data_IF_181726761201
#
_entry.id   IF_181726761201
#
_cell.length_a   1.000
_cell.length_b   1.000
_cell.length_c   1.000
_cell.angle_alpha   90.00
_cell.angle_beta   90.00
_cell.angle_gamma   90.00
#
_symmetry.space_group_name_H-M   'P 1'
#
loop_
_entity.id
_entity.type
_entity.pdbx_description
1 polymer ?
#
# COMPACT_ATOMS: atom_id res chain seq x y z
N UNK A 1 5.21 11.29 14.23
CA UNK A 1 3.33 11.36 13.87
C UNK A 1 3.29 12.22 12.92
N UNK A 2 3.45 12.01 11.50
CA UNK A 2 2.91 12.65 10.56
C UNK A 2 1.53 12.78 10.65
N UNK A 3 0.98 14.73 11.00
CA UNK A 3 -0.70 14.84 11.42
C UNK A 3 -0.86 15.27 9.45
N UNK A 4 -1.84 14.53 9.45
CA UNK A 4 -2.97 14.17 7.87
C UNK A 4 -3.57 15.28 8.08
N UNK A 5 -2.96 16.59 7.80
CA UNK A 5 -4.64 17.95 7.63
C UNK A 5 -5.31 17.80 6.26
N UNK A 6 -6.96 17.51 6.42
CA UNK A 6 -7.46 17.49 5.32
C UNK A 6 -7.55 18.95 4.68
N UNK A 7 -6.76 19.54 4.09
CA UNK A 7 -6.89 20.74 3.37
C UNK A 7 -6.43 20.72 1.99
N UNK A 8 -7.04 20.40 1.35
CA UNK A 8 -6.62 20.53 -0.08
C UNK A 8 -6.75 19.07 -1.19
N UNK A 9 -7.23 19.57 -2.62
CA UNK A 9 -7.56 18.24 -3.70
C UNK A 9 -5.91 18.19 -3.50
N UNK A 10 -6.09 16.94 -2.95
CA UNK A 10 -5.20 15.77 -3.15
C UNK A 10 -5.06 15.40 -4.48
N UNK A 11 -3.67 16.07 -5.14
CA UNK A 11 -3.56 15.61 -6.63
C UNK A 11 -3.37 14.20 -6.66
N UNK A 12 -3.56 13.44 -7.90
CA UNK A 12 -3.39 11.98 -7.77
C UNK A 12 -2.18 11.95 -8.07
N UNK A 13 -1.01 12.25 -8.40
CA UNK A 13 -0.08 12.04 -8.43
C UNK A 13 0.24 12.12 -7.22
N UNK A 14 -0.13 12.73 -6.09
CA UNK A 14 0.47 12.66 -4.36
C UNK A 14 -0.27 11.33 -3.98
N UNK A 15 -1.14 10.73 -4.11
CA UNK A 15 -1.60 9.44 -4.18
C UNK A 15 -0.87 8.34 -4.75
N UNK A 16 -0.52 8.41 -6.04
CA UNK A 16 0.68 7.97 -6.30
C UNK A 16 1.65 7.50 -5.95
N UNK A 17 2.34 8.75 -5.73
CA UNK A 17 3.51 9.23 -4.57
C UNK A 17 3.63 8.26 -3.57
N UNK A 18 2.35 8.49 -2.51
CA UNK A 18 2.40 7.65 -1.53
C UNK A 18 2.34 6.28 -1.42
N UNK A 19 1.75 5.49 -2.57
CA UNK A 19 1.54 4.56 -2.62
C UNK A 19 2.44 3.20 -2.59
N UNK A 20 3.48 3.46 -2.86
CA UNK A 20 4.80 2.78 -2.41
C UNK A 20 5.42 2.46 -0.82
N UNK A 21 4.52 3.60 -0.10
CA UNK A 21 5.10 3.96 0.91
C UNK A 21 4.17 3.04 2.32
N UNK A 22 2.81 2.95 1.68
CA UNK A 22 1.92 2.13 2.32
C UNK A 22 2.11 1.02 1.98
N UNK A 23 2.52 0.52 0.41
CA UNK A 23 2.26 -0.82 0.27
C UNK A 23 3.85 -1.80 1.41
N UNK A 24 4.76 -0.90 1.49
CA UNK A 24 5.72 -1.57 2.38
C UNK A 24 5.33 -1.33 3.74
N UNK A 25 4.56 -0.18 4.40
CA UNK A 25 4.32 -0.71 5.87
C UNK A 25 3.07 -2.05 5.83
N UNK A 26 2.48 -2.10 4.64
CA UNK A 26 1.50 -2.95 4.75
C UNK A 26 2.32 -4.17 4.60
N UNK A 27 3.63 -4.75 3.70
CA UNK A 27 4.47 -5.76 3.81
C UNK A 27 5.29 -5.88 5.21
N UNK A 28 5.41 -4.77 6.24
CA UNK A 28 6.12 -4.95 7.21
C UNK A 28 4.58 -5.31 8.20
N UNK A 29 3.81 -4.92 8.02
CA UNK A 29 2.66 -5.81 9.24
C UNK A 29 2.38 -7.21 8.84
N UNK A 30 1.95 -7.94 7.69
CA UNK A 30 1.68 -9.18 6.80
C UNK A 30 2.94 -10.06 7.83
N UNK A 31 4.07 -9.28 7.73
CA UNK A 31 5.71 -9.61 8.06
C UNK A 31 5.50 -10.47 9.64
N UNK A 32 5.23 -9.61 10.06
CA UNK A 32 4.97 -9.80 11.73
C UNK A 32 4.12 -10.60 12.15
N UNK A 33 2.80 -10.74 11.22
CA UNK A 33 1.72 -11.35 11.67
C UNK A 33 2.20 -12.96 11.45
N UNK A 34 3.05 -13.18 10.19
CA UNK A 34 3.34 -14.83 9.44
C UNK A 34 4.81 -14.84 10.42
N UNK A 35 5.41 -14.08 11.23
CA UNK A 35 6.55 -14.06 12.49
C UNK A 35 5.72 -14.86 13.68
N UNK A 36 4.27 -13.96 13.84
CA UNK A 36 4.17 -14.29 15.32
C UNK A 36 2.92 -15.60 14.83
N UNK A 37 2.95 -16.57 13.80
CA UNK A 37 1.87 -17.39 13.42
C UNK A 37 1.03 -17.09 13.17
N UNK A 38 0.56 -15.65 13.25
CA UNK A 38 -1.04 -15.07 12.81
C UNK A 38 -1.78 -15.57 11.52
N UNK A 39 -0.76 -15.86 10.56
CA UNK A 39 -1.20 -15.49 8.99
C UNK A 39 0.42 -16.45 8.27
N UNK A 40 -0.53 -17.18 7.28
CA UNK A 40 0.16 -18.00 6.41
C UNK A 40 0.73 -17.09 5.22
N UNK A 41 2.20 -17.29 5.17
CA UNK A 41 2.93 -16.92 4.47
C UNK A 41 2.34 -16.83 2.59
N UNK A 42 1.77 -17.74 2.22
CA UNK A 42 0.70 -17.95 0.77
C UNK A 42 -0.60 -16.65 0.87
N UNK A 43 -1.03 -16.46 2.03
CA UNK A 43 -2.08 -15.41 2.92
C UNK A 43 -1.66 -13.76 2.69
N UNK A 44 -0.53 -13.78 2.83
CA UNK A 44 0.51 -12.15 3.21
C UNK A 44 0.64 -11.74 1.72
N UNK A 45 1.10 -13.17 0.90
CA UNK A 45 1.93 -12.59 -0.47
C UNK A 45 0.47 -12.42 -1.58
N UNK A 46 -0.21 -12.93 -1.46
CA UNK A 46 -1.61 -12.64 -2.54
C UNK A 46 -2.36 -11.50 -1.66
N UNK A 47 -2.20 -11.26 0.03
CA UNK A 47 -2.34 -9.70 -0.14
C UNK A 47 -1.89 -8.59 -0.14
N UNK A 48 -0.20 -8.62 -0.55
CA UNK A 48 0.64 -7.76 -0.87
C UNK A 48 0.58 -7.57 -2.49
N UNK A 49 0.20 -9.06 -3.24
CA UNK A 49 0.04 -8.64 -4.51
C UNK A 49 -1.07 -7.67 -5.09
N UNK A 50 -2.18 -8.13 -4.29
CA UNK A 50 -3.77 -7.75 -4.45
C UNK A 50 -3.04 -6.02 -4.26
N UNK A 51 -2.47 -5.81 -2.89
CA UNK A 51 -2.21 -4.25 -2.96
C UNK A 51 -1.25 -3.56 -3.86
N UNK A 52 -0.17 -4.57 -3.99
CA UNK A 52 0.54 -3.66 -4.94
C UNK A 52 -0.58 -3.52 -6.70
N UNK A 53 -1.05 -4.57 -7.00
CA UNK A 53 -2.16 -4.72 -7.99
C UNK A 53 -2.93 -2.92 -7.99
N UNK A 54 -3.66 -2.75 -7.24
CA UNK A 54 -4.37 -1.21 -6.75
C UNK A 54 -4.13 -0.63 -6.66
N UNK A 55 -2.73 -0.02 -6.12
CA UNK A 55 -1.66 0.97 -6.10
C UNK A 55 -0.95 1.23 -7.31
N UNK A 56 -0.85 0.14 -8.06
CA UNK A 56 -0.01 0.39 -9.50
C UNK A 56 -1.65 0.91 -11.21
N UNK A 57 -2.67 0.83 -10.17
CA UNK A 57 -3.87 1.30 -11.08
C UNK A 57 -3.99 2.18 -11.33
N UNK A 58 -3.96 3.47 -10.32
CA UNK A 58 -3.90 4.94 -10.46
C UNK A 58 -2.96 5.54 -11.42
N UNK A 59 -1.53 4.78 -11.40
CA UNK A 59 -0.60 5.05 -11.91
C UNK A 59 -0.33 4.73 -13.42
N UNK A 60 -1.48 3.55 -13.78
CA UNK A 60 -1.41 3.10 -15.19
C UNK A 60 -2.25 4.18 -15.69
N UNK A 61 -3.55 4.37 -15.19
CA UNK A 61 -4.72 5.44 -15.88
C UNK A 61 -3.92 6.89 -15.79
N UNK A 62 -3.15 7.34 -15.09
CA UNK A 62 -2.63 8.52 -15.23
C UNK A 62 -1.32 8.46 -15.97
N UNK A 63 -1.07 7.44 -16.34
CA UNK A 63 -0.03 7.59 -17.58
C UNK A 63 -0.82 7.51 -19.41
N UNK A 64 -1.82 6.89 -19.55
CA UNK A 64 -2.76 7.38 -20.34
C UNK A 64 -3.35 9.04 -21.11
#
# INVERSE_FOLDING_TARGET
MAQIIPIGTIPVTALIAEAPRELDMRRQVYWASVRAGQMRLADADAGIALMASIAWRPTMTAAL
#
